data_IF_637583334798
#
_entry.id   IF_637583334798
#
_cell.length_a   1.000
_cell.length_b   1.000
_cell.length_c   1.000
_cell.angle_alpha   90.00
_cell.angle_beta   90.00
_cell.angle_gamma   90.00
#
_symmetry.space_group_name_H-M   'P 1'
#
loop_
_entity.id
_entity.type
_entity.pdbx_description
1 polymer ?
#
# COMPACT_ATOMS: atom_id res chain seq x y z
N UNK A 1 -12.86 -1.47 1.62
CA UNK A 1 -11.84 -2.35 2.26
C UNK A 1 -10.34 -2.09 1.89
N UNK A 2 -9.78 -1.38 3.08
CA UNK A 2 -8.23 -1.28 2.71
C UNK A 2 -7.09 -2.04 3.11
N UNK A 3 -6.19 -2.78 2.23
CA UNK A 3 -5.45 -3.43 2.94
C UNK A 3 -4.14 -2.47 3.52
N UNK A 4 -3.26 -2.67 4.71
CA UNK A 4 -2.24 -1.92 5.25
C UNK A 4 -1.61 -2.76 5.50
N UNK A 5 -0.26 -3.38 4.81
CA UNK A 5 0.65 -4.00 4.88
C UNK A 5 1.91 -3.42 5.65
N UNK A 6 2.60 -3.76 6.47
CA UNK A 6 3.87 -3.29 7.27
C UNK A 6 4.15 -3.87 8.23
N UNK A 7 5.34 -4.93 8.23
CA UNK A 7 6.31 -5.33 8.84
C UNK A 7 6.44 -4.72 10.27
N UNK A 8 6.50 -3.84 10.86
CA UNK A 8 7.16 -2.78 11.55
C UNK A 8 5.56 -2.45 12.23
N UNK A 9 5.39 -2.85 13.34
CA UNK A 9 4.16 -3.12 14.43
C UNK A 9 3.53 -2.13 14.60
N UNK A 10 4.44 -0.98 15.05
CA UNK A 10 4.04 -0.22 15.70
C UNK A 10 3.58 1.31 14.85
N UNK A 11 4.46 0.93 13.46
CA UNK A 11 4.05 1.83 12.33
C UNK A 11 2.48 1.60 11.52
N UNK A 12 2.53 0.48 11.84
CA UNK A 12 1.34 -0.48 10.84
C UNK A 12 -0.24 0.24 11.75
N UNK A 13 -0.02 0.08 13.01
CA UNK A 13 -0.58 0.16 14.44
C UNK A 13 -0.93 1.79 14.36
N UNK A 14 -0.01 2.65 13.80
CA UNK A 14 -0.18 4.13 14.02
C UNK A 14 -0.87 4.46 12.29
N UNK A 15 -0.33 3.56 11.21
CA UNK A 15 -1.32 3.75 10.05
C UNK A 15 -2.60 3.39 9.92
N UNK A 16 -2.85 2.14 10.89
CA UNK A 16 -4.43 1.59 10.57
C UNK A 16 -5.50 2.63 11.53
N UNK A 17 -4.57 3.05 12.94
CA UNK A 17 -5.51 4.14 13.83
C UNK A 17 -6.07 5.19 13.16
N UNK A 18 -5.07 6.03 12.36
CA UNK A 18 -5.08 7.41 11.42
C UNK A 18 -6.42 6.90 10.37
N UNK A 19 -6.45 5.87 9.69
CA UNK A 19 -7.30 5.52 8.50
C UNK A 19 -8.52 5.48 9.15
N UNK A 20 -8.78 4.59 10.24
CA UNK A 20 -9.83 4.54 10.95
C UNK A 20 -10.52 5.06 11.08
N UNK A 21 -10.15 6.47 11.51
CA UNK A 21 -10.45 7.69 12.21
C UNK A 21 -11.18 8.19 10.65
N UNK A 22 -10.73 8.27 9.56
CA UNK A 22 -11.11 8.42 8.37
C UNK A 22 -12.74 7.42 7.77
N UNK A 23 -13.14 6.31 8.44
CA UNK A 23 -13.97 5.57 8.35
C UNK A 23 -13.78 4.73 7.81
N UNK A 24 -12.76 4.58 7.15
CA UNK A 24 -12.29 3.45 6.35
C UNK A 24 -12.29 1.90 7.10
N UNK A 25 -12.91 0.68 6.93
CA UNK A 25 -12.70 -0.49 6.96
C UNK A 25 -11.12 -1.09 6.25
N UNK A 26 -10.48 -1.48 7.36
CA UNK A 26 -8.92 -2.28 7.18
C UNK A 26 -8.89 -3.36 7.75
N UNK A 27 -8.03 -4.08 6.41
CA UNK A 27 -7.24 -5.67 6.89
C UNK A 27 -5.67 -5.30 6.98
N UNK A 28 -5.18 -5.68 7.79
CA UNK A 28 -3.77 -5.51 8.29
C UNK A 28 -3.20 -7.13 7.56
N UNK A 29 -1.63 -6.86 7.12
CA UNK A 29 -0.35 -7.80 6.83
C UNK A 29 0.49 -7.21 7.31
N UNK A 30 1.73 -8.53 7.53
CA UNK A 30 3.08 -8.05 8.39
C UNK A 30 4.06 -8.35 7.12
N UNK A 31 3.56 -9.09 5.81
CA UNK A 31 4.63 -9.16 5.24
C UNK A 31 3.86 -9.55 3.47
N UNK A 32 4.51 -9.45 2.71
CA UNK A 32 4.42 -9.69 0.90
C UNK A 32 3.24 -10.59 0.97
N UNK A 33 3.87 -11.85 1.78
CA UNK A 33 3.18 -13.20 1.50
C UNK A 33 1.90 -13.14 2.14
N UNK A 34 1.08 -12.61 3.46
CA UNK A 34 0.22 -12.07 3.73
C UNK A 34 -0.35 -11.18 2.87
N UNK A 35 0.07 -10.38 2.39
CA UNK A 35 -0.82 -9.56 1.79
C UNK A 35 -1.47 -10.32 0.19
N UNK A 36 -0.56 -11.05 -0.24
CA UNK A 36 -0.75 -12.11 -1.16
C UNK A 36 -2.15 -12.39 -0.95
N UNK A 37 -2.41 -13.32 0.24
CA UNK A 37 -3.06 -13.96 0.64
C UNK A 37 -4.61 -13.47 0.71
N UNK A 38 -3.99 -12.45 1.58
CA UNK A 38 -5.19 -11.19 1.63
C UNK A 38 -6.38 -10.83 0.78
N UNK A 39 -5.38 -10.36 -0.29
CA UNK A 39 -5.62 -10.32 -1.67
C UNK A 39 -6.30 -11.50 -2.51
N UNK A 40 -6.51 -12.97 -1.98
CA UNK A 40 -6.62 -13.83 -2.54
C UNK A 40 -8.20 -14.02 -2.31
N UNK A 41 -8.64 -13.84 -0.89
CA UNK A 41 -9.28 -13.77 0.07
C UNK A 41 -10.46 -12.81 -0.80
N UNK A 42 -10.65 -11.93 -0.70
CA UNK A 42 -11.25 -10.55 -1.22
C UNK A 42 -10.07 -9.17 -1.40
N UNK A 43 -10.30 -8.67 -2.98
CA UNK A 43 -9.57 -8.15 -3.37
C UNK A 43 -9.33 -6.67 -2.87
N UNK A 44 -9.12 -5.76 -2.26
CA UNK A 44 -8.94 -4.64 -1.69
C UNK A 44 -9.55 -3.16 -2.76
N UNK A 45 -9.88 -2.09 -2.20
CA UNK A 45 -10.16 -1.16 -2.94
C UNK A 45 -9.04 -0.21 -3.29
N UNK A 46 -7.76 -0.23 -1.88
CA UNK A 46 -6.46 -0.18 -2.09
C UNK A 46 -5.45 -1.07 -1.52
N UNK A 47 -4.51 -0.88 -1.93
CA UNK A 47 -3.28 -1.26 -1.18
C UNK A 47 -2.43 -0.19 -0.78
N UNK A 48 -1.97 0.02 0.44
CA UNK A 48 -0.99 0.77 0.95
C UNK A 48 -0.28 -0.01 1.73
N UNK A 49 1.31 -0.15 1.34
CA UNK A 49 2.30 -1.35 1.78
C UNK A 49 3.71 -0.51 1.43
N UNK A 50 4.53 -1.19 2.81
CA UNK A 50 5.53 -1.07 2.22
C UNK A 50 6.59 -1.64 1.50
N UNK A 51 7.57 -1.12 0.99
CA UNK A 51 8.30 -2.19 -0.23
C UNK A 51 9.27 -3.33 0.45
N UNK A 52 9.83 -2.05 1.63
CA UNK A 52 11.25 -3.00 2.38
C UNK A 52 10.60 -3.82 3.66
N UNK A 53 10.06 -5.41 3.06
CA UNK A 53 9.74 -6.24 4.17
C UNK A 53 10.14 -7.51 3.80
N UNK A 54 9.62 -8.59 4.79
CA UNK A 54 10.02 -10.01 4.71
C UNK A 54 8.47 -10.16 3.47
N UNK A 55 9.61 -11.04 2.10
CA UNK A 55 8.27 -11.60 0.56
C UNK A 55 7.70 -9.99 0.45
N UNK A 56 8.90 -8.84 0.60
CA UNK A 56 8.04 -7.57 -0.41
C UNK A 56 9.47 -7.46 -1.38
N UNK A 57 9.77 -6.22 -2.05
CA UNK A 57 10.50 -5.63 -2.62
C UNK A 57 9.54 -5.27 -4.51
N UNK A 58 10.54 -5.11 -5.56
CA UNK A 58 10.02 -5.05 -6.47
C UNK A 58 9.02 -6.11 -7.41
N UNK A 59 9.34 -7.15 -7.41
CA UNK A 59 8.77 -8.49 -7.77
C UNK A 59 7.34 -8.64 -7.09
N UNK A 60 7.28 -8.52 -5.80
CA UNK A 60 6.00 -8.10 -5.08
C UNK A 60 5.55 -6.96 -5.45
N UNK A 61 5.80 -5.91 -5.99
CA UNK A 61 5.09 -4.91 -6.63
C UNK A 61 4.28 -5.69 -7.70
N UNK A 62 4.71 -5.90 -8.74
CA UNK A 62 4.39 -7.15 -9.91
C UNK A 62 3.51 -8.01 -9.48
N UNK A 63 3.90 -9.13 -8.62
CA UNK A 63 2.37 -9.97 -7.92
C UNK A 63 1.27 -9.21 -7.22
N UNK A 64 1.30 -7.86 -6.38
CA UNK A 64 0.03 -7.07 -6.19
C UNK A 64 -0.62 -6.96 -7.51
N UNK A 65 0.30 -6.18 -8.41
CA UNK A 65 -0.44 -5.70 -9.39
C UNK A 65 -1.27 -6.99 -10.58
N UNK A 66 -0.59 -7.89 -10.54
CA UNK A 66 -1.30 -9.22 -11.25
C UNK A 66 -2.37 -9.79 -10.04
N UNK A 67 -2.41 -9.63 -9.43
CA UNK A 67 -3.73 -9.95 -8.05
C UNK A 67 -4.44 -9.57 -8.00
N UNK A 68 -4.29 -7.93 -8.26
CA UNK A 68 -5.57 -6.88 -8.21
C UNK A 68 -4.99 -6.02 -9.56
N UNK A 69 -5.39 -5.98 -10.58
CA UNK A 69 -5.56 -5.21 -12.08
C UNK A 69 -5.86 -4.20 -11.92
N UNK A 70 -6.86 -3.70 -10.53
CA UNK A 70 -6.91 -2.40 -11.14
C UNK A 70 -7.04 -1.52 -9.27
N UNK A 71 -6.73 -2.25 -8.77
CA UNK A 71 -6.25 -1.87 -7.38
C UNK A 71 -5.27 -0.16 -7.11
N UNK A 72 -5.40 0.69 -6.88
CA UNK A 72 -4.70 1.55 -6.77
C UNK A 72 -3.31 0.70 -5.43
N UNK A 73 -2.40 0.96 -6.02
CA UNK A 73 -1.37 0.71 -5.34
C UNK A 73 -0.46 1.86 -4.56
N UNK A 74 -0.58 2.35 -3.36
CA UNK A 74 0.41 3.37 -2.48
C UNK A 74 1.89 2.47 -1.82
N UNK A 75 2.53 3.12 -2.41
CA UNK A 75 4.13 2.37 -1.59
C UNK A 75 4.69 3.39 -0.67
N UNK A 76 4.95 2.74 0.72
CA UNK A 76 5.85 3.65 1.11
C UNK A 76 7.30 2.88 1.20
N UNK A 77 8.48 3.89 1.63
CA UNK A 77 9.97 3.04 1.60
C UNK A 77 10.60 4.00 2.39
N UNK A 78 11.45 3.82 3.19
CA UNK A 78 12.55 4.12 3.82
C UNK A 78 13.61 4.44 3.30
N UNK A 79 14.01 4.41 1.96
CA UNK A 79 14.94 4.47 1.14
C UNK A 79 14.87 4.65 -0.18
N UNK A 80 14.07 5.36 -1.00
CA UNK A 80 13.91 5.50 -2.34
C UNK A 80 15.08 5.53 -3.30
N UNK A 81 15.57 4.80 -3.84
CA UNK A 81 16.44 5.69 -5.11
C UNK A 81 15.45 5.89 -6.11
N UNK A 82 16.06 7.13 -6.88
CA UNK A 82 14.88 7.07 -8.27
C UNK A 82 14.85 6.12 -8.70
N UNK A 83 15.67 5.27 -9.13
CA UNK A 83 15.74 4.15 -9.76
C UNK A 83 15.11 3.28 -9.73
N UNK A 84 14.83 2.75 -8.57
CA UNK A 84 13.85 2.08 -7.33
C UNK A 84 12.53 2.49 -8.11
N UNK A 85 12.07 3.99 -7.58
CA UNK A 85 11.01 4.47 -7.56
C UNK A 85 10.42 4.17 -9.12
N UNK A 86 11.12 4.24 -10.07
CA UNK A 86 10.79 4.71 -11.45
C UNK A 86 10.63 3.01 -11.84
N UNK A 87 10.92 2.19 -11.00
CA UNK A 87 10.96 0.46 -11.68
C UNK A 87 9.72 0.00 -10.73
N UNK A 88 9.59 0.37 -9.88
CA UNK A 88 8.46 0.03 -8.78
C UNK A 88 6.86 0.77 -9.69
N UNK A 89 7.02 1.95 -9.93
CA UNK A 89 5.84 2.98 -10.88
C UNK A 89 5.55 1.76 -12.18
N UNK A 90 6.83 1.40 -13.04
CA UNK A 90 6.64 0.95 -14.03
C UNK A 90 6.24 -0.56 -13.66
N UNK A 91 6.08 -1.08 -12.44
CA UNK A 91 5.71 -2.34 -12.09
C UNK A 91 4.54 -2.66 -11.37
N UNK A 92 3.63 -1.16 -11.69
CA UNK A 92 2.21 -1.10 -11.14
C UNK A 92 1.92 -0.13 -10.21
N UNK A 93 2.95 0.16 -9.21
CA UNK A 93 2.54 1.16 -8.16
C UNK A 93 1.95 2.38 -9.02
N UNK A 94 0.78 2.44 -7.92
CA UNK A 94 0.17 4.14 -8.65
C UNK A 94 1.02 5.47 -7.96
N UNK A 95 1.46 5.15 -6.76
CA UNK A 95 1.84 6.19 -6.05
C UNK A 95 2.93 5.86 -4.88
N UNK A 96 4.24 6.69 -4.90
CA UNK A 96 5.07 6.45 -4.22
C UNK A 96 5.50 7.26 -3.14
N UNK A 97 5.57 6.99 -1.64
CA UNK A 97 5.95 8.13 -0.63
C UNK A 97 7.02 7.41 0.04
N UNK A 98 8.29 8.92 0.06
CA UNK A 98 9.34 7.92 0.89
C UNK A 98 9.00 8.00 2.85
N UNK A 99 9.65 7.49 3.18
CA UNK A 99 9.15 7.56 4.58
C UNK A 99 10.18 8.68 5.31
N UNK A 100 10.12 9.47 6.02
CA UNK A 100 8.46 9.60 7.05
C UNK A 100 7.63 10.07 5.67
N UNK A 101 6.37 9.61 6.21
CA UNK A 101 5.33 9.77 5.33
C UNK A 101 4.78 10.62 6.38
N UNK A 102 3.99 12.04 5.57
CA UNK A 102 3.01 13.00 5.97
C UNK A 102 1.62 12.30 6.23
N UNK A 103 0.74 11.86 7.44
CA UNK A 103 -0.31 11.57 7.33
C UNK A 103 -1.26 12.03 6.38
N UNK A 104 -1.53 13.75 7.17
CA UNK A 104 -2.32 14.33 5.98
C UNK A 104 -2.04 13.87 4.51
N UNK A 105 -0.81 13.95 3.44
CA UNK A 105 -0.94 13.94 2.61
C UNK A 105 -1.25 12.56 2.02
N UNK A 106 -0.68 11.33 2.68
CA UNK A 106 -1.18 10.24 2.69
C UNK A 106 -3.10 9.74 2.33
N UNK A 107 -3.39 11.02 3.75
CA UNK A 107 -4.76 10.61 3.87
C UNK A 107 -5.49 10.97 2.51
N UNK A 108 -5.26 12.51 2.42
CA UNK A 108 -5.36 13.14 1.11
C UNK A 108 -5.35 12.30 -0.21
N UNK A 109 -4.01 11.63 -0.64
CA UNK A 109 -3.61 10.74 -1.33
C UNK A 109 -4.93 9.59 -1.52
N UNK A 110 -5.11 9.13 -0.58
CA UNK A 110 -5.80 7.73 -0.46
C UNK A 110 -7.14 8.08 -1.12
N UNK A 111 -7.74 9.33 -0.17
CA UNK A 111 -9.11 9.67 -0.82
C UNK A 111 -9.24 9.89 -2.13
N UNK A 112 -8.20 10.68 -3.18
CA UNK A 112 -7.87 11.63 -4.19
C UNK A 112 -8.38 9.86 -4.71
N UNK A 113 -7.24 8.86 -4.62
CA UNK A 113 -7.70 7.69 -5.64
C UNK A 113 -9.02 6.89 -5.36
N UNK A 114 -9.35 6.43 -4.04
CA UNK A 114 -10.50 6.38 -3.90
C UNK A 114 -11.78 6.90 -4.89
N UNK A 115 -11.76 7.93 -4.70
CA UNK A 115 -12.92 8.88 -5.40
C UNK A 115 -12.79 8.99 -6.84
N UNK A 116 -11.36 8.59 -7.36
CA UNK A 116 -11.41 7.97 -9.07
C UNK A 116 -12.11 6.97 -9.24
N UNK A 117 -11.97 5.89 -8.24
CA UNK A 117 -12.37 4.51 -8.49
C UNK A 117 -14.43 4.52 -8.48
N UNK A 118 -14.82 5.94 -8.03
CA UNK A 118 -16.32 5.46 -7.96
C UNK A 118 -16.89 6.22 -8.67
N UNK A 119 -16.02 6.93 -9.80
CA UNK A 119 -16.59 7.95 -11.03
C UNK A 119 -16.46 7.32 -11.88
#
# INVERSE_FOLDING_TARGET
MLLVVEDDLDMRSLLCDELMSEGYQLREAANGEEALLAIATEVPDLILTDLKMPSGGLEYVSRLRQAAPRCPIVLMTAFGEQAIRQEALDRGATVYFDKPVRIAELKATIRRLLDHQSA
#
